data_IF_472391163597
#
_entry.id   IF_472391163597
#
_cell.length_a   1.000
_cell.length_b   1.000
_cell.length_c   1.000
_cell.angle_alpha   90.00
_cell.angle_beta   90.00
_cell.angle_gamma   90.00
#
_symmetry.space_group_name_H-M   'P 1'
#
loop_
_entity.id
_entity.type
_entity.pdbx_description
1 polymer ?
#
# COMPACT_ATOMS: atom_id res chain seq x y z
N UNK A 1 -35.13 -49.62 17.02
CA UNK A 1 -35.47 -48.17 16.22
C UNK A 1 -33.80 -47.56 16.46
N UNK A 2 -32.93 -47.38 15.21
CA UNK A 2 -31.99 -46.92 15.41
C UNK A 2 -32.41 -45.01 15.29
N UNK A 3 -31.40 -44.62 16.66
CA UNK A 3 -31.53 -42.88 16.21
C UNK A 3 -30.07 -42.65 15.62
N UNK A 4 -30.02 -42.53 14.37
CA UNK A 4 -28.79 -42.33 14.16
C UNK A 4 -28.85 -40.54 14.17
N UNK A 5 -27.51 -40.32 15.07
CA UNK A 5 -27.28 -39.22 15.26
C UNK A 5 -26.67 -38.55 14.23
N UNK A 6 -27.36 -37.89 13.50
CA UNK A 6 -27.18 -36.80 12.44
C UNK A 6 -26.21 -35.90 12.82
N UNK A 7 -24.82 -36.13 12.03
CA UNK A 7 -23.34 -35.21 12.79
C UNK A 7 -23.68 -34.15 11.81
N UNK A 8 -24.07 -33.32 12.64
CA UNK A 8 -24.11 -31.42 12.42
C UNK A 8 -22.61 -31.31 11.29
N UNK A 9 -22.81 -31.25 10.21
CA UNK A 9 -21.62 -31.53 9.28
C UNK A 9 -21.20 -30.46 9.57
N UNK A 10 -19.65 -30.45 10.27
CA UNK A 10 -18.57 -29.27 10.50
C UNK A 10 -18.50 -29.17 9.07
N UNK A 11 -18.35 -27.48 9.13
CA UNK A 11 -17.74 -27.02 8.02
C UNK A 11 -16.25 -27.82 7.97
N UNK A 12 -15.68 -27.66 7.13
CA UNK A 12 -14.10 -28.64 6.85
C UNK A 12 -13.26 -27.70 7.16
N UNK A 13 -12.77 -27.18 7.91
CA UNK A 13 -11.54 -26.67 8.50
C UNK A 13 -11.87 -25.05 8.74
N UNK A 14 -13.18 -25.32 8.93
CA UNK A 14 -13.76 -24.10 9.62
C UNK A 14 -14.01 -22.64 8.86
N UNK A 15 -13.66 -22.95 7.07
CA UNK A 15 -13.85 -22.24 5.78
C UNK A 15 -12.29 -21.53 6.13
N UNK A 16 -11.88 -21.94 6.40
CA UNK A 16 -10.08 -21.07 6.62
C UNK A 16 -10.33 -19.78 6.74
N UNK A 17 -11.29 -18.86 7.50
CA UNK A 17 -11.53 -17.80 7.50
C UNK A 17 -11.80 -16.68 6.51
N UNK A 18 -12.56 -17.43 5.32
CA UNK A 18 -12.36 -17.07 3.92
C UNK A 18 -14.29 -17.11 3.90
N UNK A 19 -14.66 -17.76 4.32
CA UNK A 19 -16.18 -17.52 4.58
C UNK A 19 -17.27 -17.74 5.50
N UNK A 20 -18.44 -17.97 5.59
CA UNK A 20 -19.24 -18.36 6.96
C UNK A 20 -19.42 -20.45 6.15
N UNK A 21 -19.92 -20.54 7.40
CA UNK A 21 -20.26 -22.07 7.75
C UNK A 21 -22.06 -22.19 7.14
N UNK A 22 -22.77 -22.64 6.27
CA UNK A 22 -23.97 -22.60 6.49
C UNK A 22 -24.57 -23.90 5.92
N UNK A 23 -25.02 -24.83 6.66
CA UNK A 23 -25.21 -25.90 6.68
C UNK A 23 -24.08 -26.84 6.34
N UNK A 24 -23.64 -27.19 7.26
CA UNK A 24 -22.27 -28.01 6.98
C UNK A 24 -21.32 -27.69 5.91
N UNK A 25 -21.33 -26.62 4.77
CA UNK A 25 -20.81 -25.95 3.72
C UNK A 25 -19.91 -24.81 3.83
N UNK A 26 -18.90 -25.00 3.41
CA UNK A 26 -18.54 -23.39 3.11
C UNK A 26 -18.78 -22.38 1.93
N UNK A 27 -19.51 -21.44 2.57
CA UNK A 27 -19.69 -20.53 1.88
C UNK A 27 -19.22 -18.95 1.45
N UNK A 28 -18.27 -19.04 0.62
CA UNK A 28 -17.24 -18.36 0.49
C UNK A 28 -16.73 -16.87 0.24
N UNK A 29 -16.56 -15.46 0.87
CA UNK A 29 -16.73 -14.60 0.71
C UNK A 29 -15.98 -13.78 -0.25
N UNK A 30 -15.88 -13.57 -1.25
CA UNK A 30 -15.20 -12.90 -2.69
C UNK A 30 -13.96 -12.19 -1.92
N UNK A 31 -12.58 -12.27 -2.57
CA UNK A 31 -12.38 -13.40 -3.58
C UNK A 31 -11.59 -15.05 -3.07
N UNK A 32 -12.41 -15.16 -1.82
CA UNK A 32 -12.03 -16.66 -1.30
C UNK A 32 -12.60 -17.93 -2.36
N UNK A 33 -12.42 -18.98 -2.56
CA UNK A 33 -12.84 -20.05 -3.29
C UNK A 33 -12.48 -21.20 -2.94
N UNK A 34 -12.81 -22.63 -3.44
CA UNK A 34 -12.65 -23.93 -2.96
C UNK A 34 -13.93 -24.35 -1.58
N UNK A 35 -13.80 -25.74 -2.07
CA UNK A 35 -14.43 -26.34 -0.45
C UNK A 35 -13.98 -26.08 0.42
N UNK A 36 -13.12 -25.13 1.15
CA UNK A 36 -12.59 -24.67 2.32
C UNK A 36 -12.36 -23.52 2.49
N UNK A 37 -12.50 -22.53 1.49
CA UNK A 37 -12.26 -21.43 1.15
C UNK A 37 -11.09 -20.77 1.50
N UNK A 38 -10.06 -21.48 1.38
CA UNK A 38 -8.75 -21.71 1.17
C UNK A 38 -8.19 -21.18 0.02
N UNK A 39 -8.45 -21.45 -0.98
CA UNK A 39 -8.29 -20.69 -2.88
C UNK A 39 -8.54 -19.54 -2.78
N UNK A 40 -7.85 -18.60 -3.81
CA UNK A 40 -8.09 -17.20 -3.94
C UNK A 40 -8.78 -17.69 -5.89
N UNK A 41 -10.26 -17.19 -6.14
CA UNK A 41 -10.85 -16.89 -7.57
C UNK A 41 -10.42 -15.48 -7.90
N UNK A 42 -8.86 -15.66 -8.46
CA UNK A 42 -8.01 -14.57 -8.83
C UNK A 42 -7.99 -14.71 -10.48
N UNK A 43 -8.24 -13.89 -11.35
CA UNK A 43 -7.94 -13.53 -12.29
C UNK A 43 -6.73 -13.87 -12.92
N UNK A 44 -6.07 -14.11 -14.13
CA UNK A 44 -4.72 -14.47 -14.60
C UNK A 44 -4.05 -13.35 -14.44
N UNK A 45 -3.06 -13.19 -13.75
CA UNK A 45 -2.21 -11.95 -14.51
C UNK A 45 -1.70 -11.65 -15.42
N UNK A 46 -1.66 -10.55 -16.02
CA UNK A 46 -1.14 -9.77 -17.88
C UNK A 46 0.00 -9.42 -17.34
N UNK A 47 0.78 -10.11 -18.16
CA UNK A 47 2.03 -10.07 -18.48
C UNK A 47 2.53 -8.86 -19.17
N UNK A 48 3.25 -7.63 -18.68
CA UNK A 48 3.67 -5.96 -19.19
C UNK A 48 2.62 -5.62 -18.78
N UNK A 49 1.21 -5.32 -17.60
CA UNK A 49 0.71 -4.82 -16.50
C UNK A 49 1.36 -4.40 -15.62
N UNK A 50 0.70 -3.44 -15.14
CA UNK A 50 1.30 -2.96 -13.92
C UNK A 50 1.98 -2.00 -13.83
N UNK A 51 2.66 -1.44 -13.13
CA UNK A 51 3.97 -0.66 -13.00
C UNK A 51 5.34 -1.40 -12.96
N UNK A 52 6.51 -0.73 -13.96
CA UNK A 52 7.69 -1.12 -13.52
C UNK A 52 8.50 -0.15 -14.36
N UNK A 53 9.80 -0.51 -13.40
CA UNK A 53 10.82 0.58 -13.82
C UNK A 53 12.19 0.20 -14.02
N UNK A 54 12.60 -0.04 -14.99
CA UNK A 54 13.48 -0.76 -15.29
C UNK A 54 15.06 -0.72 -14.54
N UNK A 55 15.91 -1.58 -14.14
CA UNK A 55 16.96 -1.76 -12.77
C UNK A 55 16.31 -0.53 -11.88
N UNK A 56 15.02 -0.23 -11.45
CA UNK A 56 14.71 0.03 -10.34
C UNK A 56 13.87 -1.12 -9.06
N UNK A 57 14.06 -0.74 -8.40
CA UNK A 57 12.99 -1.27 -7.13
C UNK A 57 11.70 -0.37 -6.82
N UNK A 58 10.31 -0.89 -7.12
CA UNK A 58 9.57 -0.57 -6.58
C UNK A 58 8.65 -1.37 -5.77
N UNK A 59 7.98 -0.71 -4.75
CA UNK A 59 7.84 -1.48 -3.58
C UNK A 59 6.27 -0.18 -3.13
N UNK A 60 5.51 -0.96 -2.64
CA UNK A 60 4.31 -0.35 -1.49
C UNK A 60 3.40 0.88 -2.53
N UNK A 61 2.81 -0.26 -3.55
CA UNK A 61 1.83 0.61 -4.90
C UNK A 61 0.44 0.84 -3.76
N UNK A 62 0.14 2.00 -3.99
CA UNK A 62 -1.41 2.54 -3.97
C UNK A 62 -1.74 3.29 -5.10
N UNK A 63 -2.79 2.65 -5.17
CA UNK A 63 -3.54 3.43 -6.90
C UNK A 63 -4.74 3.97 -6.21
N UNK A 64 -5.45 4.83 -7.03
CA UNK A 64 -7.15 5.36 -6.99
C UNK A 64 -7.28 6.11 -8.33
N UNK A 65 -8.78 5.64 -8.22
CA UNK A 65 -9.15 6.11 -9.45
C UNK A 65 -9.63 7.68 -9.63
N UNK A 66 -9.65 8.59 -10.40
CA UNK A 66 -9.81 10.14 -10.01
C UNK A 66 -10.91 10.97 -10.83
N UNK A 67 -11.15 11.51 -11.07
CA UNK A 67 -12.47 12.80 -11.64
C UNK A 67 -11.83 12.54 -13.02
N UNK A 68 -10.50 12.75 -13.57
CA UNK A 68 -10.00 12.37 -14.92
C UNK A 68 -10.47 10.98 -15.53
N UNK A 69 -11.10 10.29 -14.69
CA UNK A 69 -11.53 8.88 -15.10
C UNK A 69 -9.97 8.15 -15.59
N UNK A 70 -8.50 8.60 -15.05
CA UNK A 70 -7.58 7.79 -14.49
C UNK A 70 -7.19 7.12 -13.29
N UNK A 71 -6.46 6.07 -13.17
CA UNK A 71 -5.79 5.38 -12.25
C UNK A 71 -4.54 5.91 -12.21
N UNK A 72 -4.58 6.88 -10.86
CA UNK A 72 -3.25 7.46 -9.92
C UNK A 72 -2.78 6.46 -8.91
N UNK A 73 -1.23 5.71 -9.86
CA UNK A 73 -0.59 4.59 -8.60
C UNK A 73 0.45 5.89 -7.94
N UNK A 74 0.70 5.55 -6.86
CA UNK A 74 1.81 6.16 -5.87
C UNK A 74 2.24 4.93 -5.66
N UNK A 75 4.02 5.15 -5.94
CA UNK A 75 4.87 3.86 -5.16
C UNK A 75 5.99 4.44 -4.52
N UNK A 76 6.27 3.67 -3.79
CA UNK A 76 8.00 3.61 -3.59
C UNK A 76 9.05 3.25 -4.60
N UNK A 77 9.90 3.99 -4.69
CA UNK A 77 11.00 3.79 -5.40
C UNK A 77 12.52 4.25 -4.26
N UNK A 78 13.16 2.43 -4.87
CA UNK A 78 14.61 3.14 -3.85
C UNK A 78 15.39 3.84 -4.74
N UNK A 79 15.78 5.06 -5.01
CA UNK A 79 16.29 5.77 -5.92
C UNK A 79 18.31 5.39 -5.71
N UNK A 80 18.87 4.98 -6.91
CA UNK A 80 19.76 4.71 -7.02
C UNK A 80 19.96 3.37 -6.07
N UNK A 81 19.66 2.52 -5.64
CA UNK A 81 19.67 1.98 -4.96
C UNK A 81 18.93 0.47 -4.37
N UNK A 82 18.76 -0.32 -3.69
CA UNK A 82 17.97 -1.52 -3.40
C UNK A 82 17.26 -1.69 -2.18
N UNK A 83 16.40 -2.43 -2.43
CA UNK A 83 15.45 -2.97 -1.25
C UNK A 83 16.68 -2.73 0.26
N UNK A 84 17.63 -2.94 0.61
CA UNK A 84 18.52 -3.25 1.81
C UNK A 84 18.75 -1.92 2.18
N UNK A 85 18.64 -0.69 1.35
CA UNK A 85 18.98 0.73 1.71
C UNK A 85 17.58 1.77 1.54
N UNK A 86 16.31 0.97 1.52
CA UNK A 86 14.68 1.78 1.34
C UNK A 86 14.56 2.57 2.41
N UNK A 87 15.75 2.79 3.04
CA UNK A 87 15.18 3.74 4.53
C UNK A 87 16.17 4.93 4.56
N UNK A 88 17.01 4.72 3.24
CA UNK A 88 17.55 6.12 3.21
C UNK A 88 17.40 6.75 1.36
N UNK A 89 17.03 5.60 0.81
CA UNK A 89 17.01 6.42 -0.39
C UNK A 89 15.27 6.27 -1.22
N UNK A 90 14.53 5.45 -0.17
CA UNK A 90 13.39 5.57 -0.81
C UNK A 90 12.34 7.10 -0.78
N UNK A 91 11.94 7.61 -2.42
CA UNK A 91 11.01 8.32 -2.69
C UNK A 91 9.49 7.82 -3.13
N UNK A 92 8.94 8.60 -3.09
CA UNK A 92 7.32 8.51 -3.71
C UNK A 92 7.46 9.04 -4.99
N UNK A 93 7.35 8.16 -5.92
CA UNK A 93 6.66 8.56 -7.31
C UNK A 93 5.00 8.39 -7.90
N UNK A 94 4.38 9.28 -8.38
CA UNK A 94 3.35 9.15 -9.19
C UNK A 94 3.28 8.56 -10.78
N UNK A 95 1.98 7.94 -10.87
CA UNK A 95 2.22 7.17 -11.87
C UNK A 95 0.95 6.96 -12.14
N UNK A 96 0.45 6.78 -14.02
CA UNK A 96 -0.92 7.05 -14.16
C UNK A 96 -1.00 5.67 -15.40
N UNK A 97 -2.55 5.37 -15.28
CA UNK A 97 -3.02 4.18 -16.41
C UNK A 97 -4.70 4.65 -16.45
N UNK A 98 -4.73 4.56 -17.89
CA UNK A 98 -6.15 4.20 -18.04
C UNK A 98 -7.06 3.23 -17.34
N UNK A 99 -6.22 1.97 -16.89
CA UNK A 99 -7.05 0.92 -16.49
C UNK A 99 -6.47 0.46 -15.25
N UNK A 100 -7.50 -0.20 -14.00
CA UNK A 100 -6.74 -0.63 -12.87
C UNK A 100 -5.60 -1.64 -12.78
N UNK A 101 -5.52 -2.62 -13.77
CA UNK A 101 -3.99 -3.00 -14.37
C UNK A 101 -3.14 -2.67 -15.01
N UNK A 102 -3.19 -0.93 -15.38
CA UNK A 102 -2.09 -1.02 -16.08
C UNK A 102 -2.24 -1.04 -17.80
N UNK A 103 -1.15 -0.84 -18.38
CA UNK A 103 0.03 -0.61 -18.06
C UNK A 103 0.12 0.90 -17.36
N UNK A 104 1.13 1.70 -16.23
CA UNK A 104 1.05 2.43 -15.68
C UNK A 104 2.81 3.16 -15.84
N UNK A 105 2.07 4.58 -16.41
CA UNK A 105 3.51 5.19 -16.77
C UNK A 105 4.00 6.34 -16.09
N UNK A 106 5.30 5.96 -15.42
CA UNK A 106 5.57 7.01 -14.41
C UNK A 106 5.13 8.65 -14.97
N UNK A 107 4.43 9.20 -13.89
CA UNK A 107 4.08 11.16 -13.99
C UNK A 107 5.38 11.59 -13.76
N UNK A 108 5.83 11.75 -12.31
CA UNK A 108 6.73 12.58 -11.75
C UNK A 108 7.44 11.79 -9.99
N UNK A 109 8.27 11.88 -9.59
CA UNK A 109 8.59 11.92 -8.34
C UNK A 109 8.03 13.04 -7.37
N UNK A 110 7.05 12.40 -6.85
CA UNK A 110 5.99 13.04 -5.40
C UNK A 110 7.00 13.68 -4.35
N UNK A 111 7.37 12.85 -3.74
CA UNK A 111 8.00 13.15 -2.49
C UNK A 111 9.62 12.58 -2.43
N UNK A 112 10.04 13.53 -1.81
CA UNK A 112 11.60 13.27 -1.19
C UNK A 112 11.79 13.26 0.04
N UNK A 113 12.67 12.93 0.81
CA UNK A 113 13.46 13.24 1.97
C UNK A 113 13.28 14.91 2.01
N UNK A 114 13.27 15.48 2.93
CA UNK A 114 12.84 17.10 2.95
C UNK A 114 14.38 17.52 2.64
N UNK A 115 15.66 16.49 2.88
CA UNK A 115 16.95 16.94 3.54
C UNK A 115 17.21 17.56 5.01
N UNK A 116 16.23 18.19 5.64
CA UNK A 116 16.49 18.36 6.75
C UNK A 116 16.58 17.53 7.75
N UNK A 117 17.29 17.92 8.99
CA UNK A 117 17.55 17.10 10.07
C UNK A 117 16.24 17.37 10.95
N UNK A 118 15.21 18.72 10.50
CA UNK A 118 14.61 19.25 12.28
C UNK A 118 12.79 18.10 11.38
N UNK A 119 13.17 18.05 10.23
CA UNK A 119 11.73 17.19 9.90
C UNK A 119 11.67 15.78 9.68
N UNK A 120 10.77 15.55 10.41
CA UNK A 120 10.86 14.05 10.75
C UNK A 120 10.64 13.11 9.71
N UNK A 121 10.69 13.36 8.48
CA UNK A 121 10.72 12.57 6.80
C UNK A 121 11.60 13.24 6.35
N UNK A 122 13.14 13.92 6.71
CA UNK A 122 13.99 14.52 5.88
C UNK A 122 15.05 13.59 5.20
N UNK A 123 15.39 12.04 5.63
CA UNK A 123 15.80 11.43 4.89
C UNK A 123 15.43 10.66 3.69
N UNK A 124 13.98 9.68 4.24
CA UNK A 124 13.38 8.62 3.29
C UNK A 124 11.99 9.39 3.33
N UNK A 125 11.04 9.02 2.33
CA UNK A 125 9.52 8.89 2.63
C UNK A 125 9.26 7.43 1.64
N UNK A 126 8.00 6.54 2.68
CA UNK A 126 8.28 5.36 2.01
C UNK A 126 6.64 4.94 2.19
N UNK A 127 6.04 3.69 1.17
CA UNK A 127 4.91 2.88 1.53
C UNK A 127 3.67 3.49 1.26
N UNK A 128 3.45 4.78 0.55
CA UNK A 128 2.40 5.46 0.50
C UNK A 128 1.36 5.07 0.04
N UNK A 129 0.23 5.36 1.09
CA UNK A 129 -1.75 4.91 0.70
C UNK A 129 -2.06 6.05 0.75
N UNK A 130 -2.76 6.33 -0.65
CA UNK A 130 -3.62 6.70 -1.06
C UNK A 130 -5.31 7.35 -0.96
N UNK A 131 -6.15 7.86 -0.46
CA UNK A 131 -7.25 7.70 -0.32
C UNK A 131 -7.94 9.45 -0.37
N UNK A 132 -9.00 9.36 -0.80
CA UNK A 132 -10.26 10.21 -1.39
C UNK A 132 -10.94 10.24 0.02
N UNK A 133 -11.45 10.99 0.71
CA UNK A 133 -11.77 11.74 1.83
C UNK A 133 -13.43 12.58 1.06
N UNK A 134 -14.35 12.46 1.75
CA UNK A 134 -15.72 12.96 1.23
C UNK A 134 -15.79 14.46 1.13
N UNK A 135 -14.78 15.44 1.33
CA UNK A 135 -14.58 16.24 1.19
C UNK A 135 -13.70 16.60 -0.21
N UNK A 136 -14.09 15.44 -1.17
CA UNK A 136 -13.11 15.44 -2.33
C UNK A 136 -11.55 15.56 -2.47
N UNK A 137 -10.57 15.66 -1.41
CA UNK A 137 -9.24 15.70 -0.99
C UNK A 137 -8.87 14.32 -0.83
N UNK A 138 -7.77 14.57 -2.15
CA UNK A 138 -6.95 13.37 -1.88
C UNK A 138 -5.69 13.13 -0.94
N UNK A 139 -5.95 12.78 -0.34
CA UNK A 139 -4.42 12.32 0.85
C UNK A 139 -3.79 11.51 0.81
N UNK A 140 -2.48 11.51 0.69
CA UNK A 140 -1.58 10.83 0.50
C UNK A 140 -0.55 10.34 2.52
N UNK A 141 -0.95 9.59 2.94
CA UNK A 141 0.00 8.90 3.42
C UNK A 141 0.81 7.86 3.31
N UNK A 142 2.14 8.48 4.36
CA UNK A 142 3.37 7.58 4.29
C UNK A 142 4.29 7.18 5.27
N UNK A 143 5.34 6.67 5.25
CA UNK A 143 6.11 6.51 5.86
C UNK A 143 7.18 7.43 6.14
N UNK A 144 7.88 8.56 7.04
CA UNK A 144 8.47 9.11 7.33
C UNK A 144 10.29 8.88 8.54
N UNK A 145 11.11 8.92 7.53
CA UNK A 145 12.44 8.39 7.90
C UNK A 145 13.44 9.84 8.10
N UNK A 146 13.85 9.97 9.30
CA UNK A 146 15.15 11.16 9.28
C UNK A 146 15.92 10.69 9.64
N UNK A 147 17.16 9.50 8.93
CA UNK A 147 18.66 9.02 9.61
C UNK A 147 19.30 10.10 9.07
N UNK A 148 19.12 11.45 8.88
CA UNK A 148 20.01 12.40 8.91
C UNK A 148 20.42 13.24 10.77
N UNK A 149 19.04 12.64 11.44
CA UNK A 149 18.58 12.76 12.53
C UNK A 149 19.24 12.03 13.44
N UNK A 150 18.97 10.51 13.20
CA UNK A 150 18.77 9.50 14.07
C UNK A 150 20.14 8.78 13.85
N UNK A 151 20.88 8.94 12.67
CA UNK A 151 22.24 7.68 12.85
C UNK A 151 21.81 6.94 11.37
N UNK A 152 23.30 6.96 10.97
CA UNK A 152 23.19 5.75 9.66
C UNK A 152 22.92 4.03 10.03
N UNK A 153 22.36 4.16 11.24
CA UNK A 153 22.16 2.71 11.40
C UNK A 153 20.63 2.27 10.90
N UNK A 154 20.35 1.16 10.25
CA UNK A 154 19.36 0.80 10.17
C UNK A 154 17.90 0.83 11.53
N UNK A 155 18.09 0.06 12.10
CA UNK A 155 17.63 -0.05 13.27
C UNK A 155 17.23 1.33 14.17
N UNK A 156 18.26 2.25 13.78
CA UNK A 156 18.09 3.56 14.81
C UNK A 156 17.12 4.51 14.00
N UNK A 157 17.47 4.33 12.72
CA UNK A 157 16.38 5.06 11.84
C UNK A 157 15.11 4.58 11.98
N UNK A 158 14.45 3.44 11.51
CA UNK A 158 13.37 2.17 11.43
C UNK A 158 12.60 2.38 12.87
N UNK A 159 13.44 2.11 14.02
CA UNK A 159 12.55 2.30 14.84
C UNK A 159 12.05 3.46 15.41
N UNK A 160 12.90 4.87 14.42
CA UNK A 160 11.72 6.30 14.48
C UNK A 160 11.15 6.16 13.63
N UNK A 161 10.67 5.75 12.65
CA UNK A 161 9.68 5.57 11.63
C UNK A 161 8.47 6.56 12.49
N UNK A 162 7.81 7.98 11.47
CA UNK A 162 6.39 8.20 11.74
C UNK A 162 5.66 8.09 10.09
N UNK A 163 4.45 8.39 10.72
CA UNK A 163 3.49 8.13 9.51
C UNK A 163 3.44 10.09 9.19
N UNK A 164 3.71 10.46 7.78
CA UNK A 164 3.27 11.59 7.35
C UNK A 164 2.33 11.95 6.83
N UNK A 165 2.19 12.78 6.11
CA UNK A 165 0.73 13.48 5.72
C UNK A 165 0.54 14.46 4.26
N UNK A 166 0.24 13.95 2.75
CA UNK A 166 -0.13 15.19 2.40
C UNK A 166 -0.92 15.14 1.54
N UNK A 167 -1.28 16.02 1.32
CA UNK A 167 -2.60 16.44 0.62
C UNK A 167 -2.81 17.26 -0.81
N UNK A 168 -3.83 17.43 -1.65
CA UNK A 168 -4.41 17.63 -2.65
C UNK A 168 -5.56 17.81 -3.09
N UNK A 169 -6.04 18.64 -3.76
CA UNK A 169 -7.64 18.61 -3.99
C UNK A 169 -7.64 17.59 -5.75
N UNK A 170 -6.92 17.97 -6.47
CA UNK A 170 -6.09 16.85 -7.91
C UNK A 170 -5.08 16.33 -7.29
N UNK A 171 -4.89 14.86 -7.99
CA UNK A 171 -3.86 14.05 -7.69
C UNK A 171 -2.52 14.69 -9.03
N UNK A 172 -3.28 15.43 -9.92
CA UNK A 172 -2.25 15.53 -10.76
C UNK A 172 -1.66 17.49 -10.42
N UNK A 173 -2.14 17.64 -9.18
CA UNK A 173 -2.18 19.27 -8.71
C UNK A 173 -0.97 19.31 -7.66
N UNK A 174 -0.57 20.56 -7.10
CA UNK A 174 0.26 20.53 -5.91
C UNK A 174 0.01 19.99 -4.86
N UNK A 175 0.58 19.02 -3.92
CA UNK A 175 0.69 18.71 -2.81
C UNK A 175 1.02 18.96 -1.67
N UNK A 176 0.47 19.72 -0.71
CA UNK A 176 0.63 20.01 0.31
C UNK A 176 1.20 18.94 1.20
N UNK A 177 2.13 19.01 1.71
CA UNK A 177 3.07 18.32 2.84
C UNK A 177 2.76 18.60 4.06
N UNK A 178 2.17 18.60 5.13
CA UNK A 178 2.24 18.58 6.46
C UNK A 178 4.02 19.11 7.24
N UNK A 179 4.16 19.76 8.14
CA UNK A 179 5.41 19.74 8.76
C UNK A 179 5.27 19.11 9.96
N UNK A 180 4.28 17.98 10.49
CA UNK A 180 4.52 17.29 11.63
C UNK A 180 3.93 16.25 11.19
N UNK A 181 4.33 14.99 12.00
CA UNK A 181 4.31 13.83 11.36
C UNK A 181 2.57 13.36 11.80
N UNK A 182 1.61 12.73 11.55
CA UNK A 182 0.00 12.27 12.17
C UNK A 182 0.24 10.96 13.16
N UNK A 183 1.06 10.25 12.77
CA UNK A 183 1.72 9.20 14.15
C UNK A 183 2.90 8.85 14.41
N UNK A 184 3.56 8.72 15.34
CA UNK A 184 5.34 8.53 16.05
C UNK A 184 5.11 7.85 16.75
N UNK A 185 6.41 6.98 16.64
CA UNK A 185 6.43 6.10 18.20
C UNK A 185 6.05 7.03 19.28
N UNK A 186 5.61 6.49 20.67
CA UNK A 186 5.88 6.93 21.88
C UNK A 186 5.68 8.21 21.26
N UNK A 187 4.06 8.88 21.75
CA UNK A 187 3.41 9.78 21.90
C UNK A 187 3.81 9.91 24.03
#
# INVERSE_FOLDING_TARGET
AGQQLQALALCPGLCSLGGRCVDGRCQCVPPFAGVRCAGLAVQPAVWGEGFQLEDQNVWGGSAIRADDGRYHLFASVFENSTVLRWWESSIIIHATASTPGGPYRLLRVLLRGTGSKEAFDGGAVHNPHVVRLHSGRYVLYYIGLNCLRWGHTRERCESRQSIGLAWAWDPLGAWTRLAEPVLAPGL
#
